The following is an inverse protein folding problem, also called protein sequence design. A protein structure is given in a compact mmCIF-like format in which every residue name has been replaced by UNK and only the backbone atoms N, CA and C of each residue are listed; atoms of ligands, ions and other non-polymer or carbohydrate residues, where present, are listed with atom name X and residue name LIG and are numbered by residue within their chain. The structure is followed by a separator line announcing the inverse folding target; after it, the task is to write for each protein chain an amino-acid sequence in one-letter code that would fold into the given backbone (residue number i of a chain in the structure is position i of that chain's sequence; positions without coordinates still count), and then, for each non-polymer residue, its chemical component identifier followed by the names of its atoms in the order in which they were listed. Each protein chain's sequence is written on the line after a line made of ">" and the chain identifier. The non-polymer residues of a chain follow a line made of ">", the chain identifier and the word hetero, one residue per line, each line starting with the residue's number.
data_IF_996350271509
#
_entry.id   IF_996350271509
#
_cell.length_a   1.000
_cell.length_b   1.000
_cell.length_c   1.000
_cell.angle_alpha   90.00
_cell.angle_beta   90.00
_cell.angle_gamma   90.00
#
_symmetry.space_group_name_H-M   'P 1'
#
loop_
_entity.id
_entity.type
_entity.pdbx_description
1 polymer ?
#
# COMPACT_ATOMS: atom_id res chain seq x y z
N UNK A 1 1.37 -16.82 -1.28
CA UNK A 1 1.60 -15.36 -0.21
C UNK A 1 2.51 -14.60 -1.21
N UNK A 2 1.80 -14.00 -0.99
CA UNK A 2 3.28 -12.57 -2.06
C UNK A 2 4.29 -13.05 -1.73
N UNK A 3 5.30 -12.45 -2.42
CA UNK A 3 6.83 -12.20 -2.13
C UNK A 3 6.81 -10.92 -1.24
N UNK A 4 5.86 -10.07 -0.93
CA UNK A 4 5.79 -8.67 0.15
C UNK A 4 6.09 -9.26 1.54
N UNK A 5 5.22 -10.66 1.65
CA UNK A 5 5.17 -11.13 3.07
C UNK A 5 6.12 -12.34 3.29
N UNK A 6 7.55 -12.25 2.71
CA UNK A 6 8.45 -13.19 2.64
C UNK A 6 10.03 -12.43 2.65
N UNK A 7 10.57 -11.08 2.57
CA UNK A 7 11.36 -10.24 1.91
C UNK A 7 11.77 -9.39 3.24
N UNK A 8 12.72 -9.47 3.52
CA UNK A 8 13.35 -8.84 4.81
C UNK A 8 13.86 -7.39 3.99
N UNK A 9 13.83 -6.63 3.30
CA UNK A 9 14.19 -5.66 2.89
C UNK A 9 13.71 -5.45 1.60
N UNK A 10 12.88 -3.82 1.23
CA UNK A 10 12.54 -3.62 0.40
C UNK A 10 12.41 -1.46 -0.12
N UNK A 11 12.78 -1.03 -0.93
CA UNK A 11 12.61 0.43 -0.84
C UNK A 11 11.39 1.40 -1.30
N UNK A 12 10.84 2.00 -0.92
CA UNK A 12 9.67 2.92 -1.60
C UNK A 12 9.88 4.00 -2.08
N UNK A 13 9.81 4.13 -3.51
CA UNK A 13 9.78 5.14 -4.19
C UNK A 13 8.23 5.61 -4.27
N UNK A 14 8.65 6.90 -4.66
CA UNK A 14 7.68 7.90 -4.78
C UNK A 14 8.08 9.18 -6.08
N UNK A 15 7.27 9.88 -6.94
CA UNK A 15 7.48 10.82 -8.23
C UNK A 15 6.73 12.23 -7.23
N UNK A 16 8.17 13.16 -6.28
CA UNK A 16 7.50 14.31 -5.55
C UNK A 16 6.70 15.38 -6.08
N UNK A 17 7.03 15.12 -7.56
CA UNK A 17 6.30 16.23 -8.57
C UNK A 17 5.29 16.06 -9.11
N UNK A 18 4.33 15.03 -8.66
CA UNK A 18 3.07 14.65 -9.13
C UNK A 18 2.48 15.48 -8.35
N UNK A 19 1.46 15.75 -9.41
CA UNK A 19 -0.02 16.85 -9.17
C UNK A 19 -1.38 16.59 -9.10
N UNK A 20 -1.34 14.87 -8.82
CA UNK A 20 -2.51 14.50 -8.63
C UNK A 20 -2.17 13.15 -7.72
N UNK A 21 -2.38 12.87 -6.42
CA UNK A 21 -2.72 11.73 -5.79
C UNK A 21 -1.27 11.60 -5.63
N UNK A 22 -0.87 10.80 -4.20
CA UNK A 22 0.20 9.69 -4.03
C UNK A 22 0.03 8.85 -4.98
N UNK A 23 1.79 8.30 -4.92
CA UNK A 23 1.93 6.90 -5.99
C UNK A 23 3.08 6.29 -4.96
N UNK A 24 2.88 5.07 -4.44
CA UNK A 24 4.26 4.26 -3.95
C UNK A 24 4.43 2.96 -4.61
N UNK A 25 5.37 2.90 -4.99
CA UNK A 25 6.35 1.78 -5.33
C UNK A 25 7.30 1.35 -4.49
N UNK A 26 6.61 -0.20 -4.45
CA UNK A 26 8.11 -0.69 -3.39
C UNK A 26 8.44 -1.62 -4.30
N UNK A 27 10.14 -1.79 -3.70
CA UNK A 27 10.62 -2.05 -5.01
C UNK A 27 12.48 -3.14 -4.53
N UNK A 28 12.16 -4.49 -4.78
CA UNK A 28 13.51 -5.27 -4.05
C UNK A 28 14.64 -4.31 -4.11
N UNK A 29 15.83 -5.24 -4.15
CA UNK A 29 16.98 -4.79 -4.45
C UNK A 29 17.90 -4.56 -5.94
N UNK A 30 16.71 -5.42 -6.90
CA UNK A 30 16.86 -5.42 -8.44
C UNK A 30 16.01 -4.73 -9.28
N UNK A 31 15.22 -3.68 -8.44
CA UNK A 31 14.09 -2.91 -8.65
C UNK A 31 13.06 -3.34 -9.43
N UNK A 32 12.83 -4.58 -8.98
CA UNK A 32 11.60 -5.14 -9.33
C UNK A 32 10.44 -4.91 -8.42
N UNK A 33 9.54 -4.35 -8.89
CA UNK A 33 7.92 -4.06 -8.57
C UNK A 33 7.81 -5.20 -7.97
N UNK A 34 7.25 -5.68 -6.66
CA UNK A 34 6.93 -6.26 -5.75
C UNK A 34 5.15 -6.07 -5.11
N UNK A 35 5.13 -4.76 -4.85
CA UNK A 35 3.72 -4.01 -4.42
C UNK A 35 3.31 -2.42 -5.68
N UNK A 36 2.68 -2.01 -5.09
CA UNK A 36 2.10 -0.73 -5.65
C UNK A 36 0.75 0.19 -4.92
N UNK A 37 1.20 1.15 -4.48
CA UNK A 37 0.04 1.56 -3.80
C UNK A 37 -0.09 3.24 -4.48
N UNK A 38 -1.78 3.50 -5.00
CA UNK A 38 -2.06 4.67 -5.36
C UNK A 38 -3.28 5.28 -4.37
N UNK A 39 -2.82 6.54 -3.54
CA UNK A 39 -3.35 7.35 -2.89
C UNK A 39 -4.35 8.05 -3.27
N UNK A 40 -5.67 8.47 -3.16
CA UNK A 40 -6.45 9.08 -3.47
C UNK A 40 -6.58 10.33 -2.38
N UNK A 41 -6.34 11.55 -3.55
CA UNK A 41 -6.33 13.17 -2.47
C UNK A 41 -6.99 13.58 -1.51
N UNK A 42 -8.58 13.14 -1.66
CA UNK A 42 -10.01 13.58 -1.13
C UNK A 42 -10.27 12.23 0.02
N UNK A 43 -9.56 11.25 0.48
CA UNK A 43 -10.22 10.18 1.56
C UNK A 43 -9.29 10.32 2.66
N UNK A 44 -10.09 10.98 3.66
CA UNK A 44 -9.44 11.15 4.85
C UNK A 44 -9.39 10.05 5.98
N UNK A 45 -9.80 8.89 5.36
CA UNK A 45 -10.04 7.50 5.72
C UNK A 45 -8.31 6.82 5.20
N UNK A 46 -7.87 6.34 5.85
CA UNK A 46 -6.35 6.20 5.19
C UNK A 46 -7.05 4.46 5.34
N UNK A 47 -7.30 4.11 4.08
CA UNK A 47 -7.69 2.82 3.33
C UNK A 47 -6.50 2.66 2.53
N UNK A 48 -5.21 2.42 3.11
CA UNK A 48 -4.19 1.92 1.74
C UNK A 48 -4.46 0.73 1.41
N UNK A 49 -4.63 0.55 0.20
CA UNK A 49 -4.33 -1.00 -0.37
C UNK A 49 -2.92 -1.32 -1.34
N UNK A 50 -2.70 -2.35 -1.03
CA UNK A 50 -1.27 -2.38 -2.10
C UNK A 50 -1.90 -3.54 -2.80
N UNK A 51 -1.05 -3.07 -4.18
CA UNK A 51 -1.93 -4.23 -5.18
C UNK A 51 -0.30 -4.85 -5.99
N UNK A 52 -0.53 -5.68 -6.86
CA UNK A 52 0.30 -6.68 -7.63
C UNK A 52 1.35 -4.94 -8.31
N UNK A 53 0.36 -4.20 -9.19
CA UNK A 53 1.00 -3.00 -10.44
C UNK A 53 0.21 -2.02 -10.34
N UNK A 54 0.15 -1.35 -11.00
CA UNK A 54 0.02 -0.03 -11.45
C UNK A 54 -1.41 -0.05 -11.72
N UNK A 55 -2.53 -1.50 -12.46
CA UNK A 55 -3.19 -1.00 -12.83
C UNK A 55 -4.41 -1.51 -12.08
N UNK A 56 -4.03 -1.54 -10.12
CA UNK A 56 -5.18 -1.83 -9.20
C UNK A 56 -5.79 -3.09 -9.62
N UNK A 57 -5.92 -4.45 -9.76
CA UNK A 57 -6.45 -5.18 -10.23
C UNK A 57 -6.72 -6.29 -9.48
N UNK A 58 -5.29 -6.53 -8.87
CA UNK A 58 -5.06 -7.68 -7.69
C UNK A 58 -5.04 -6.91 -6.46
N UNK A 59 -5.80 -6.93 -5.52
CA UNK A 59 -4.85 -6.32 -3.89
C UNK A 59 -4.07 -7.66 -3.64
N UNK A 60 -3.35 -7.20 -2.73
CA UNK A 60 -2.52 -7.81 -2.15
C UNK A 60 -2.76 -7.38 -0.50
N UNK A 61 -2.47 -6.76 -0.38
CA UNK A 61 -2.92 -5.96 1.37
C UNK A 61 -4.02 -5.49 1.23
N UNK A 62 -4.55 -4.83 2.30
CA UNK A 62 -5.39 -4.11 3.09
C UNK A 62 -5.04 -3.36 4.20
N UNK A 63 -4.35 -2.15 4.39
CA UNK A 63 -4.57 -1.47 5.66
C UNK A 63 -5.61 -0.79 6.20
N UNK A 64 -6.32 -0.52 7.36
CA UNK A 64 -7.15 0.17 7.17
C UNK A 64 -7.61 0.70 8.52
N UNK A 65 -7.67 2.62 8.50
CA UNK A 65 -7.66 2.92 9.84
C UNK A 65 -9.07 2.60 10.28
N UNK A 66 -9.10 2.47 11.99
CA UNK A 66 -10.43 2.41 12.47
C UNK A 66 -11.12 4.14 12.93
N UNK A 67 -10.11 4.76 13.24
CA UNK A 67 -10.76 6.17 13.77
C UNK A 67 -9.72 7.28 12.29
N UNK A 68 -10.58 8.00 12.09
CA UNK A 68 -9.56 9.45 11.87
C UNK A 68 -9.23 10.37 12.65
N UNK A 69 -9.61 10.54 14.12
CA UNK A 69 -9.58 10.99 15.11
C UNK A 69 -8.96 10.10 16.49
N UNK A 70 -7.81 9.66 16.67
CA UNK A 70 -6.68 9.55 17.53
C UNK A 70 -5.75 9.49 17.70
N UNK A 71 -5.40 10.03 18.51
CA UNK A 71 -3.86 9.83 18.96
C UNK A 71 -3.22 9.00 19.15
N UNK A 72 -3.76 7.42 18.86
CA UNK A 72 -3.49 6.20 18.98
C UNK A 72 -3.70 5.18 17.77
N UNK A 73 -3.35 5.65 17.04
CA UNK A 73 -4.10 5.07 15.42
C UNK A 73 -4.16 3.08 15.71
N UNK A 74 -5.16 2.62 15.82
CA UNK A 74 -5.30 1.43 15.70
C UNK A 74 -5.66 1.04 14.01
N UNK A 75 -4.85 -0.09 13.89
CA UNK A 75 -5.02 -0.39 12.07
C UNK A 75 -5.38 -1.98 12.28
N UNK A 76 -6.28 -2.37 11.37
CA UNK A 76 -6.39 -3.60 10.82
C UNK A 76 -5.53 -3.90 9.76
N UNK A 77 -5.04 -4.98 9.76
CA UNK A 77 -4.26 -5.50 8.14
C UNK A 77 -4.68 -6.65 8.15
N UNK A 78 -5.38 -6.17 6.82
CA UNK A 78 -6.34 -7.48 5.76
C UNK A 78 -5.45 -8.28 4.64
N UNK A 79 -5.39 -9.47 4.76
CA UNK A 79 -4.88 -10.10 3.22
C UNK A 79 -5.49 -10.63 2.37
N UNK A 80 -5.90 -9.54 1.01
CA UNK A 80 -6.72 -9.51 0.01
C UNK A 80 -7.20 -10.62 -0.35
N UNK A 81 -6.85 -11.95 -0.22
CA UNK A 81 -6.95 -13.07 -0.30
C UNK A 81 -7.65 -14.06 0.34
N UNK A 82 -6.82 -14.11 1.46
CA UNK A 82 -7.85 -14.56 2.34
C UNK A 82 -8.64 -14.01 3.69
N UNK A 83 -8.30 -13.00 3.63
CA UNK A 83 -10.22 -12.07 4.26
C UNK A 83 -9.45 -12.27 5.86
N UNK A 84 -7.71 -12.46 5.80
CA UNK A 84 -7.44 -12.90 7.42
C UNK A 84 -6.82 -11.14 8.18
#
# INVERSE_FOLDING_TARGET
>A
MSELFTMNSYYIQTKFLRIFGGAFWFKDSNDQLIAYSKQKRFKLKEDIVLYTDESCTQPLLAIKARSIIDFGATYDIVDAVTGE
#
